data_IF_153306860825
#
_entry.id   IF_153306860825
#
_cell.length_a   1.000
_cell.length_b   1.000
_cell.length_c   1.000
_cell.angle_alpha   90.00
_cell.angle_beta   90.00
_cell.angle_gamma   90.00
#
_symmetry.space_group_name_H-M   'P 1'
#
loop_
_entity.id
_entity.type
_entity.pdbx_description
1 polymer ?
#
# COMPACT_ATOMS: atom_id res chain seq x y z
N UNK A 1 56.09 -75.40 -18.57
CA UNK A 1 55.02 -74.63 -19.16
C UNK A 1 53.89 -73.77 -18.47
N UNK A 2 53.70 -74.43 -16.99
CA UNK A 2 52.47 -73.77 -16.32
C UNK A 2 53.05 -72.78 -15.34
N UNK A 3 54.53 -72.36 -15.30
CA UNK A 3 54.78 -70.69 -14.71
C UNK A 3 54.46 -69.86 -15.62
N UNK A 4 54.58 -69.64 -17.38
CA UNK A 4 53.89 -68.85 -17.90
C UNK A 4 52.38 -68.63 -18.16
N UNK A 5 51.41 -69.37 -17.63
CA UNK A 5 50.36 -69.49 -17.59
C UNK A 5 49.81 -68.62 -16.30
N UNK A 6 50.96 -69.01 -15.31
CA UNK A 6 50.46 -68.27 -13.90
C UNK A 6 50.63 -66.83 -13.78
N UNK A 7 51.57 -66.36 -14.65
CA UNK A 7 51.98 -64.73 -14.97
C UNK A 7 50.97 -64.02 -15.65
N UNK A 8 50.29 -65.33 -16.50
CA UNK A 8 49.33 -64.45 -17.59
C UNK A 8 47.80 -63.55 -16.48
N UNK A 9 47.76 -65.24 -16.10
CA UNK A 9 46.06 -65.17 -15.25
C UNK A 9 46.53 -64.05 -14.24
N UNK A 10 47.61 -63.56 -13.66
CA UNK A 10 47.79 -62.43 -12.67
C UNK A 10 47.81 -61.08 -12.98
N UNK A 11 48.36 -61.18 -14.46
CA UNK A 11 48.37 -59.88 -15.20
C UNK A 11 46.88 -59.86 -15.39
N UNK A 12 46.15 -60.49 -16.10
CA UNK A 12 44.61 -60.21 -16.26
C UNK A 12 43.55 -59.86 -15.07
N UNK A 13 43.71 -60.26 -13.83
CA UNK A 13 43.01 -59.88 -13.00
C UNK A 13 43.59 -58.53 -12.44
N UNK A 14 44.76 -58.19 -12.17
CA UNK A 14 45.39 -57.31 -11.93
C UNK A 14 44.82 -55.61 -13.01
N UNK A 15 44.57 -56.05 -14.39
CA UNK A 15 43.84 -55.36 -14.97
C UNK A 15 42.50 -54.79 -14.65
N UNK A 16 41.74 -56.27 -14.35
CA UNK A 16 40.54 -55.94 -14.27
C UNK A 16 39.66 -55.76 -12.88
N UNK A 17 40.31 -55.79 -11.90
CA UNK A 17 40.85 -54.77 -10.87
C UNK A 17 40.65 -53.42 -10.54
N UNK A 18 41.83 -53.23 -11.37
CA UNK A 18 42.00 -51.56 -12.21
C UNK A 18 41.15 -51.05 -12.81
N UNK A 19 40.41 -51.55 -13.33
CA UNK A 19 39.01 -51.49 -14.38
C UNK A 19 38.18 -51.32 -13.81
N UNK A 20 37.65 -51.90 -12.52
CA UNK A 20 36.43 -52.01 -11.49
C UNK A 20 36.91 -51.03 -10.50
N UNK A 21 37.91 -50.33 -10.25
CA UNK A 21 38.38 -49.41 -9.26
C UNK A 21 37.66 -48.26 -10.01
N UNK A 22 38.63 -47.93 -11.19
CA UNK A 22 38.20 -46.91 -12.00
C UNK A 22 36.69 -46.58 -12.49
N UNK A 23 35.99 -47.62 -12.77
CA UNK A 23 34.25 -47.39 -12.97
C UNK A 23 33.64 -47.03 -11.72
N UNK A 24 34.49 -47.45 -10.47
CA UNK A 24 33.64 -47.49 -9.28
C UNK A 24 34.00 -45.65 -8.72
N UNK A 25 35.38 -45.20 -9.44
CA UNK A 25 35.43 -43.45 -9.12
C UNK A 25 34.80 -42.91 -10.14
N UNK A 26 34.66 -43.26 -11.25
CA UNK A 26 33.59 -42.47 -12.03
C UNK A 26 32.25 -41.99 -11.93
N UNK A 27 31.86 -44.12 -11.70
CA UNK A 27 29.97 -43.35 -11.37
C UNK A 27 30.11 -42.25 -9.53
N UNK A 28 31.23 -42.73 -8.82
CA UNK A 28 30.89 -42.17 -7.37
C UNK A 28 31.43 -40.84 -7.62
N UNK A 29 32.50 -40.19 -8.89
CA UNK A 29 32.36 -38.55 -9.20
C UNK A 29 31.02 -38.32 -10.05
N UNK A 30 30.44 -38.71 -10.96
CA UNK A 30 29.21 -38.87 -11.89
C UNK A 30 28.06 -38.21 -10.20
N UNK A 31 27.87 -39.45 -9.50
CA UNK A 31 26.81 -39.30 -8.36
C UNK A 31 26.89 -38.15 -7.90
N UNK A 32 27.96 -37.72 -7.50
CA UNK A 32 28.62 -36.37 -6.67
C UNK A 32 28.36 -34.83 -7.91
N UNK A 33 28.51 -35.14 -8.66
CA UNK A 33 28.26 -34.23 -9.28
C UNK A 33 27.09 -34.09 -9.93
N UNK A 34 26.04 -34.37 -10.03
CA UNK A 34 24.85 -34.65 -10.23
C UNK A 34 24.12 -34.52 -8.73
N UNK A 35 24.85 -34.44 -7.61
CA UNK A 35 24.36 -34.13 -6.46
C UNK A 35 24.49 -32.44 -6.48
N UNK A 36 25.67 -32.45 -6.84
CA UNK A 36 26.19 -31.14 -6.85
C UNK A 36 25.28 -30.15 -7.68
N UNK A 37 25.09 -30.50 -9.07
CA UNK A 37 23.85 -29.72 -9.86
C UNK A 37 22.63 -29.76 -9.20
N UNK A 38 21.94 -30.65 -8.70
CA UNK A 38 20.72 -30.48 -8.15
C UNK A 38 20.63 -29.78 -7.05
N UNK A 39 21.86 -29.96 -6.38
CA UNK A 39 21.81 -28.95 -4.96
C UNK A 39 21.83 -27.41 -5.46
N UNK A 40 22.72 -27.49 -6.23
CA UNK A 40 22.87 -25.72 -6.81
C UNK A 40 21.31 -25.63 -7.43
N UNK A 41 20.78 -26.30 -8.14
CA UNK A 41 19.51 -26.05 -8.60
C UNK A 41 17.80 -25.60 -8.13
N UNK A 42 18.41 -26.51 -6.58
CA UNK A 42 17.31 -26.17 -5.52
C UNK A 42 17.69 -24.83 -4.61
N UNK A 43 18.99 -24.70 -4.87
CA UNK A 43 19.42 -23.33 -4.39
C UNK A 43 19.20 -21.98 -4.82
N UNK A 44 19.09 -22.51 -6.37
CA UNK A 44 18.68 -21.18 -7.29
C UNK A 44 17.12 -21.24 -7.26
N UNK A 45 16.34 -22.23 -7.28
CA UNK A 45 15.04 -22.54 -7.02
C UNK A 45 14.54 -21.49 -6.18
N UNK A 46 15.20 -21.82 -4.33
CA UNK A 46 14.50 -21.50 -3.58
C UNK A 46 14.85 -19.43 -3.39
N UNK A 47 16.21 -19.12 -3.98
CA UNK A 47 16.37 -17.93 -4.19
C UNK A 47 15.34 -16.96 -4.94
N UNK A 48 15.36 -17.93 -6.02
CA UNK A 48 13.71 -17.50 -7.13
C UNK A 48 12.70 -17.33 -6.29
N UNK A 49 12.09 -18.49 -5.12
CA UNK A 49 10.91 -18.32 -4.54
C UNK A 49 11.47 -17.15 -3.55
N UNK A 50 12.02 -17.06 -3.02
CA UNK A 50 12.57 -15.74 -1.74
C UNK A 50 12.32 -14.59 -2.56
N UNK A 51 12.94 -14.40 -3.76
CA UNK A 51 12.90 -12.91 -4.38
C UNK A 51 11.84 -12.59 -5.24
N UNK A 52 10.52 -14.24 -5.47
CA UNK A 52 9.18 -13.54 -5.95
C UNK A 52 8.43 -13.23 -4.34
N UNK A 53 8.45 -13.47 -3.50
CA UNK A 53 8.02 -13.03 -1.97
C UNK A 53 8.49 -11.55 -1.72
N UNK A 54 9.70 -10.80 -2.23
CA UNK A 54 9.84 -9.46 -2.62
C UNK A 54 8.62 -8.58 -3.43
N UNK A 55 7.91 -8.71 -3.95
CA UNK A 55 6.86 -8.21 -4.41
C UNK A 55 6.71 -7.03 -2.96
N UNK A 56 7.14 -5.63 -3.38
CA UNK A 56 7.22 -4.76 -3.09
C UNK A 56 6.02 -4.27 -1.90
N UNK A 57 6.11 -5.01 -0.61
CA UNK A 57 4.95 -4.22 0.16
C UNK A 57 5.08 -2.46 -0.22
N UNK A 58 4.27 -2.32 -1.34
CA UNK A 58 3.39 -0.87 -1.59
C UNK A 58 2.89 -0.55 -0.57
N UNK A 59 3.36 0.05 0.04
CA UNK A 59 3.03 0.58 1.40
C UNK A 59 1.11 1.16 1.58
N UNK A 60 0.45 -0.05 1.80
CA UNK A 60 -1.16 0.15 1.84
C UNK A 60 -1.23 1.46 3.55
N UNK A 61 -0.95 2.53 2.47
CA UNK A 61 -0.95 3.87 3.73
C UNK A 61 -1.04 4.65 2.87
N UNK A 62 -1.87 5.79 3.35
CA UNK A 62 -2.12 6.84 2.83
C UNK A 62 -0.53 7.91 2.80
N UNK A 63 0.27 7.70 3.58
CA UNK A 63 1.22 8.50 3.95
C UNK A 63 2.41 8.06 2.70
N UNK A 64 1.95 7.12 1.66
CA UNK A 64 3.27 7.07 0.28
C UNK A 64 2.92 8.37 -0.43
N UNK A 65 1.40 9.25 -0.20
CA UNK A 65 1.26 10.32 -1.40
C UNK A 65 1.61 12.08 -0.55
N UNK A 66 1.77 12.52 -1.75
CA UNK A 66 2.50 13.95 -1.59
C UNK A 66 1.46 14.55 -2.46
N UNK A 67 0.60 15.81 -2.27
CA UNK A 67 -0.93 16.17 -2.44
C UNK A 67 -0.39 17.96 -2.61
N UNK A 68 -0.90 18.74 -3.51
CA UNK A 68 -0.91 19.87 -3.37
C UNK A 68 -1.96 20.47 -2.37
N UNK A 69 -1.66 21.58 -1.77
CA UNK A 69 -2.60 22.30 -0.69
C UNK A 69 -3.71 23.51 -1.26
N UNK A 70 -4.54 23.62 -0.97
CA UNK A 70 -5.42 25.18 -1.66
C UNK A 70 -4.51 26.13 -2.04
N UNK A 71 -3.31 26.23 -1.30
CA UNK A 71 -2.24 27.36 -1.43
C UNK A 71 -1.39 27.05 -2.45
N UNK A 72 -1.32 26.18 -3.08
CA UNK A 72 -0.63 25.43 -4.09
C UNK A 72 0.91 24.62 -3.34
N UNK A 73 1.04 24.66 -2.31
CA UNK A 73 1.96 24.30 -1.60
C UNK A 73 2.09 22.82 -1.73
N UNK A 74 3.56 22.06 -1.65
CA UNK A 74 3.43 20.67 -1.46
C UNK A 74 3.03 20.31 -0.17
N UNK A 75 1.82 19.30 -0.12
CA UNK A 75 1.72 18.65 1.68
C UNK A 75 1.71 17.00 1.31
N UNK A 76 3.12 16.84 2.13
CA UNK A 76 3.70 15.16 1.94
C UNK A 76 2.31 14.63 3.42
N UNK A 77 1.68 13.91 3.14
CA UNK A 77 1.12 12.82 4.07
C UNK A 77 1.67 12.08 4.80
N UNK A 78 2.89 12.07 4.38
CA UNK A 78 3.95 11.69 5.49
C UNK A 78 3.78 12.29 6.84
N UNK A 79 3.96 13.35 6.69
CA UNK A 79 3.77 14.38 8.08
C UNK A 79 2.87 13.61 8.85
N UNK A 80 1.82 13.42 8.59
CA UNK A 80 0.57 12.53 9.77
C UNK A 80 0.69 11.61 9.89
N UNK A 81 2.11 10.74 9.91
CA UNK A 81 2.25 9.78 10.94
C UNK A 81 2.43 9.67 11.99
N UNK A 82 1.52 8.76 12.74
CA UNK A 82 1.30 8.23 14.15
C UNK A 82 0.24 9.27 14.69
N UNK A 83 -0.86 10.02 13.64
CA UNK A 83 -2.47 10.71 13.43
C UNK A 83 -2.89 9.79 12.87
N UNK A 84 -4.44 9.20 13.65
CA UNK A 84 -5.54 9.43 12.57
C UNK A 84 -5.47 10.39 11.80
N UNK A 85 -6.47 10.32 10.62
CA UNK A 85 -6.49 11.02 9.38
C UNK A 85 -8.26 10.32 9.55
N UNK A 86 -8.55 11.61 9.08
CA UNK A 86 -9.90 11.96 8.10
C UNK A 86 -9.77 12.98 7.00
N UNK A 87 -10.25 11.87 6.24
CA UNK A 87 -10.03 12.38 4.42
C UNK A 87 -11.67 12.32 4.21
N UNK A 88 -11.85 13.51 3.65
CA UNK A 88 -13.03 14.12 3.39
C UNK A 88 -13.43 14.78 1.60
N UNK A 89 -14.41 14.52 1.14
CA UNK A 89 -14.28 15.17 -0.13
C UNK A 89 -15.56 16.09 0.11
N UNK A 90 -15.15 17.42 -0.31
CA UNK A 90 -15.79 18.51 -0.08
C UNK A 90 -16.34 19.49 -1.15
N UNK A 91 -17.65 20.00 -1.06
CA UNK A 91 -18.18 21.22 -1.84
C UNK A 91 -19.15 22.51 -1.31
N UNK A 92 -18.65 23.87 -1.52
CA UNK A 92 -19.39 24.70 -0.96
C UNK A 92 -20.89 24.76 -1.14
N UNK A 93 -21.17 24.29 -2.50
CA UNK A 93 -22.70 24.70 -3.10
C UNK A 93 -23.53 23.11 -3.05
N UNK A 94 -23.49 22.30 -1.94
CA UNK A 94 -24.27 21.11 -1.32
C UNK A 94 -24.97 21.11 -0.98
N UNK A 95 -25.82 20.50 -0.66
CA UNK A 95 -27.22 20.62 0.34
C UNK A 95 -26.27 20.06 2.07
N UNK A 96 -25.17 18.96 1.42
CA UNK A 96 -24.21 18.67 2.74
C UNK A 96 -23.44 19.73 3.13
N UNK A 97 -23.23 21.18 2.71
CA UNK A 97 -22.41 21.60 3.06
C UNK A 97 -22.28 22.70 4.79
N UNK A 98 -23.64 22.62 4.97
CA UNK A 98 -23.49 22.85 6.88
C UNK A 98 -22.53 21.69 7.28
N UNK A 99 -22.02 20.53 6.67
CA UNK A 99 -21.00 19.97 7.63
C UNK A 99 -19.84 20.00 7.83
N UNK A 100 -19.34 21.31 7.56
CA UNK A 100 -18.08 22.10 7.57
C UNK A 100 -18.15 22.81 9.29
N UNK A 101 -19.28 22.92 9.84
CA UNK A 101 -19.45 23.49 11.14
C UNK A 101 -19.21 22.40 12.02
N UNK A 102 -19.52 21.22 11.81
CA UNK A 102 -19.43 19.99 12.51
C UNK A 102 -17.91 19.19 12.51
N UNK A 103 -17.10 19.49 10.94
CA UNK A 103 -15.53 19.50 10.79
C UNK A 103 -14.73 20.27 11.46
N UNK A 104 -15.60 21.31 11.82
CA UNK A 104 -14.34 22.39 12.11
C UNK A 104 -14.30 22.00 13.97
N UNK A 105 -15.51 21.44 14.63
CA UNK A 105 -16.07 21.57 15.68
C UNK A 105 -15.31 20.51 15.95
N UNK A 106 -14.95 19.31 15.68
CA UNK A 106 -14.28 18.30 15.98
C UNK A 106 -12.67 18.29 15.50
N UNK A 107 -12.54 19.31 14.83
CA UNK A 107 -11.18 19.37 14.61
C UNK A 107 -10.74 20.62 15.85
N UNK A 108 -11.30 21.29 16.28
CA UNK A 108 -11.40 22.03 16.87
C UNK A 108 -10.69 21.34 18.70
N UNK A 109 -11.98 20.46 18.55
CA UNK A 109 -12.05 19.80 20.29
C UNK A 109 -11.07 18.75 19.53
N UNK A 110 -10.84 17.72 19.09
CA UNK A 110 -10.04 16.88 18.94
C UNK A 110 -8.63 17.07 18.13
N UNK A 111 -8.55 17.78 17.32
CA UNK A 111 -7.21 18.14 16.15
C UNK A 111 -5.80 18.19 16.95
N UNK A 112 -4.85 17.65 17.27
CA UNK A 112 -4.07 17.83 17.87
C UNK A 112 -2.91 16.54 16.70
N UNK A 113 -1.62 16.35 17.47
CA UNK A 113 -0.61 15.29 17.52
C UNK A 113 -1.29 14.12 17.10
N UNK A 114 -2.35 14.23 17.62
CA UNK A 114 -3.06 12.26 17.23
C UNK A 114 -4.14 11.80 15.96
N UNK A 115 -5.04 13.42 15.69
CA UNK A 115 -5.75 13.54 14.83
C UNK A 115 -5.95 14.68 14.06
N UNK A 116 -6.22 14.19 13.16
CA UNK A 116 -5.98 15.61 11.60
C UNK A 116 -7.51 15.07 10.75
N UNK A 117 -8.06 16.16 10.25
CA UNK A 117 -9.19 16.30 9.14
C UNK A 117 -7.98 17.17 7.85
N UNK A 118 -8.63 16.08 6.80
CA UNK A 118 -7.83 16.57 5.40
C UNK A 118 -9.13 16.83 4.53
N UNK A 119 -9.20 17.78 3.86
CA UNK A 119 -10.52 17.83 2.92
C UNK A 119 -9.78 18.30 1.44
N UNK A 120 -10.72 17.49 0.38
CA UNK A 120 -10.15 17.63 -0.75
C UNK A 120 -11.59 18.29 -1.14
N UNK A 121 -11.15 19.46 -1.55
CA UNK A 121 -12.73 19.80 -2.66
C UNK A 121 -13.23 19.44 -4.01
N UNK A 122 -13.96 19.22 -4.42
CA UNK A 122 -14.27 17.63 -5.60
C UNK A 122 -15.68 18.51 -6.19
N UNK A 123 -15.23 18.95 -7.34
CA UNK A 123 -16.65 19.30 -8.60
C UNK A 123 -16.98 18.15 -9.31
N UNK A 124 -17.65 16.77 -8.75
CA UNK A 124 -17.89 15.51 -9.79
C UNK A 124 -19.07 15.10 -9.23
N UNK A 125 -20.12 16.03 -8.65
CA UNK A 125 -21.10 16.10 -8.16
C UNK A 125 -21.91 16.96 -8.15
N UNK A 126 -22.48 17.12 -9.45
CA UNK A 126 -23.17 17.82 -9.98
C UNK A 126 -22.74 19.67 -9.72
N UNK A 127 -21.71 19.47 -10.12
CA UNK A 127 -20.58 21.06 -10.29
C UNK A 127 -20.96 22.05 -8.87
N UNK A 128 -21.05 20.88 -8.29
CA UNK A 128 -21.22 21.67 -6.45
C UNK A 128 -19.70 22.38 -6.08
N UNK A 129 -18.85 22.52 -6.65
CA UNK A 129 -17.65 23.11 -6.41
C UNK A 129 -16.84 23.75 -8.11
N UNK A 130 -17.64 24.53 -8.31
CA UNK A 130 -17.44 25.26 -9.39
C UNK A 130 -16.42 26.53 -9.16
N UNK A 131 -16.08 26.81 -7.82
CA UNK A 131 -14.97 28.17 -7.46
C UNK A 131 -13.40 27.44 -7.84
N UNK A 132 -12.48 28.54 -7.89
CA UNK A 132 -10.75 28.24 -7.85
C UNK A 132 -10.90 27.76 -6.49
N UNK A 133 -9.33 27.56 -6.06
CA UNK A 133 -9.05 27.04 -4.94
C UNK A 133 -8.75 28.21 -4.30
N UNK A 134 -8.35 29.38 -4.39
CA UNK A 134 -8.76 30.54 -3.78
C UNK A 134 -9.94 31.13 -3.22
N UNK A 135 -11.20 30.51 -4.08
CA UNK A 135 -12.52 30.93 -3.77
C UNK A 135 -12.94 30.39 -2.96
N UNK A 136 -12.60 28.66 -2.59
CA UNK A 136 -12.96 27.45 -1.99
C UNK A 136 -12.30 28.21 -0.76
N UNK A 137 -11.05 28.26 -0.57
CA UNK A 137 -10.28 28.38 0.71
C UNK A 137 -11.25 30.04 1.49
N UNK A 138 -11.30 30.91 1.24
CA UNK A 138 -11.84 32.25 1.30
C UNK A 138 -13.65 31.27 1.81
N UNK A 139 -14.34 30.74 1.00
CA UNK A 139 -15.51 30.30 1.35
C UNK A 139 -15.11 29.82 2.67
N UNK A 140 -14.47 29.03 2.59
CA UNK A 140 -14.23 28.08 3.82
C UNK A 140 -14.15 28.86 5.07
N UNK A 141 -12.74 29.81 4.78
CA UNK A 141 -12.68 30.59 6.33
C UNK A 141 -13.42 31.45 6.77
N UNK A 142 -14.03 31.91 5.48
CA UNK A 142 -15.60 33.28 6.18
C UNK A 142 -16.45 32.70 6.83
N UNK A 143 -17.02 31.93 5.95
CA UNK A 143 -18.28 30.99 6.34
C UNK A 143 -18.55 29.97 7.51
N UNK A 144 -17.29 29.62 7.64
CA UNK A 144 -17.22 28.34 8.85
C UNK A 144 -16.39 28.38 9.52
N UNK A 145 -15.10 29.15 9.52
CA UNK A 145 -14.05 29.47 9.96
C UNK A 145 -12.84 28.25 10.32
N UNK A 146 -12.75 27.74 9.02
CA UNK A 146 -11.89 26.11 8.88
C UNK A 146 -10.54 26.58 8.95
N UNK A 147 -10.06 25.54 9.73
CA UNK A 147 -8.75 25.74 10.26
C UNK A 147 -8.03 23.79 9.98
N UNK A 148 -8.36 23.16 9.17
CA UNK A 148 -7.96 21.60 9.03
C UNK A 148 -7.64 21.90 7.60
N UNK A 149 -6.50 21.03 7.68
CA UNK A 149 -5.92 21.07 6.45
C UNK A 149 -6.77 20.94 4.81
N UNK A 150 -6.74 22.01 4.32
CA UNK A 150 -7.69 21.56 2.45
C UNK A 150 -6.43 21.60 1.58
N UNK A 151 -6.87 20.83 0.66
CA UNK A 151 -6.01 20.48 -0.40
C UNK A 151 -6.58 21.35 -1.76
N UNK A 152 -5.71 21.16 -2.79
CA UNK A 152 -6.21 21.52 -4.18
C UNK A 152 -7.09 20.72 -4.74
N UNK A 153 -8.57 20.99 -5.23
CA UNK A 153 -9.82 20.37 -5.57
C UNK A 153 -9.32 19.19 -6.95
N UNK A 154 -9.54 18.46 -6.90
CA UNK A 154 -9.39 16.99 -7.60
C UNK A 154 -10.37 16.14 -7.42
N UNK A 155 -10.50 15.09 -8.41
CA UNK A 155 -11.09 14.51 -9.03
C UNK A 155 -11.02 13.22 -8.19
N UNK A 156 -12.24 12.68 -7.72
CA UNK A 156 -12.53 11.80 -6.45
C UNK A 156 -13.33 10.54 -6.86
N UNK A 157 -13.75 10.95 -8.37
CA UNK A 157 -14.49 9.63 -9.07
C UNK A 157 -14.44 9.64 -10.53
N UNK A 158 -14.86 8.69 -11.51
CA UNK A 158 -14.21 8.21 -12.76
C UNK A 158 -13.04 8.35 -13.31
N UNK A 159 -12.72 8.52 -14.72
CA UNK A 159 -11.37 7.81 -15.22
C UNK A 159 -10.02 8.79 -14.70
N UNK A 160 -10.68 9.76 -14.18
CA UNK A 160 -9.22 10.82 -14.11
C UNK A 160 -9.15 11.09 -12.16
N UNK A 161 -9.64 9.96 -11.65
CA UNK A 161 -9.68 9.72 -10.27
C UNK A 161 -8.35 10.22 -9.73
N UNK A 162 -8.17 11.03 -8.45
CA UNK A 162 -6.91 11.27 -8.45
C UNK A 162 -6.22 10.02 -6.98
N UNK A 163 -5.02 9.92 -7.58
CA UNK A 163 -3.96 8.41 -6.83
C UNK A 163 -4.54 8.27 -5.23
N UNK A 164 -4.91 9.37 -4.75
CA UNK A 164 -5.37 9.30 -3.25
C UNK A 164 -6.65 8.63 -3.11
N UNK A 165 -8.06 8.81 -3.84
CA UNK A 165 -8.83 8.49 -4.26
C UNK A 165 -8.61 7.10 -4.95
N UNK A 166 -7.88 6.69 -5.44
CA UNK A 166 -7.62 5.62 -6.47
C UNK A 166 -7.45 4.19 -4.89
N UNK A 167 -6.48 5.07 -3.90
CA UNK A 167 -6.17 4.38 -2.57
C UNK A 167 -6.83 3.90 -1.71
N UNK A 168 -7.67 4.73 -1.89
CA UNK A 168 -9.23 5.07 -0.69
C UNK A 168 -10.32 4.08 -1.28
N UNK A 169 -10.47 3.70 -2.42
CA UNK A 169 -11.37 3.13 -3.17
C UNK A 169 -11.73 1.99 -3.57
N UNK A 170 -10.27 1.66 -3.78
CA UNK A 170 -9.67 0.50 -3.95
C UNK A 170 -8.91 -0.78 -3.18
N UNK A 171 -9.57 -2.05 -3.03
CA UNK A 171 -8.92 -3.11 -1.79
C UNK A 171 -7.39 -3.45 -2.99
N UNK A 172 -7.40 -3.63 -4.07
CA UNK A 172 -5.97 -3.76 -4.02
C UNK A 172 -4.75 -2.74 -4.09
N UNK A 173 -5.00 -1.71 -3.54
CA UNK A 173 -4.44 -0.55 -3.62
C UNK A 173 -4.34 -0.70 -1.64
N UNK A 174 -5.64 -0.43 -1.13
CA UNK A 174 -5.33 -0.22 0.22
C UNK A 174 -5.59 -1.39 1.28
N UNK A 175 -5.76 -2.92 1.21
CA UNK A 175 -5.51 -3.88 1.39
C UNK A 175 -6.52 -4.13 1.89
N UNK A 176 -7.78 -3.54 2.23
CA UNK A 176 -9.01 -3.84 3.05
C UNK A 176 -10.33 -3.66 2.52
N UNK A 177 -10.48 -2.84 1.47
CA UNK A 177 -12.31 -3.06 1.00
C UNK A 177 -12.07 -1.84 -0.44
N UNK A 178 -12.99 -2.60 -1.19
CA UNK A 178 -13.57 -1.56 -2.32
C UNK A 178 -14.81 -0.68 -1.41
N UNK A 179 -14.56 0.46 -2.20
CA UNK A 179 -15.39 1.81 -1.94
C UNK A 179 -16.10 2.45 -2.99
N UNK A 180 -17.04 3.03 -2.86
CA UNK A 180 -16.65 3.98 -4.26
C UNK A 180 -17.37 5.63 -2.98
N UNK A 181 -17.10 6.80 -3.79
CA UNK A 181 -17.37 8.07 -3.37
C UNK A 181 -18.67 7.81 -3.71
N UNK A 182 -19.85 8.15 -2.87
CA UNK A 182 -21.35 8.34 -3.30
C UNK A 182 -21.65 9.52 -3.17
N UNK A 183 -21.49 10.38 -2.47
CA UNK A 183 -21.60 11.95 -2.80
C UNK A 183 -20.25 12.61 -2.03
N UNK A 184 -20.47 13.95 -1.96
CA UNK A 184 -19.61 14.78 -1.31
C UNK A 184 -20.36 14.52 0.25
N UNK A 185 -18.85 15.15 1.37
CA UNK A 185 -18.73 14.99 2.40
C UNK A 185 -18.72 13.54 2.77
N UNK A 186 -18.56 12.22 1.97
CA UNK A 186 -17.70 11.01 2.03
C UNK A 186 -16.97 11.03 3.07
N UNK A 187 -16.70 10.69 4.06
CA UNK A 187 -15.56 10.66 5.02
C UNK A 187 -14.66 9.08 5.18
N UNK A 188 -13.63 9.14 5.01
CA UNK A 188 -12.66 8.28 5.19
C UNK A 188 -11.39 7.93 6.05
N UNK A 189 -12.14 7.23 7.15
CA UNK A 189 -11.04 7.26 8.69
C UNK A 189 -9.86 6.48 8.44
N UNK A 190 -8.74 6.52 8.60
CA UNK A 190 -7.39 6.23 8.61
C UNK A 190 -6.28 6.08 9.84
N UNK A 191 -6.13 4.85 9.98
CA UNK A 191 -5.36 4.71 11.71
C UNK A 191 -4.29 5.68 11.56
N UNK A 192 -3.05 5.74 12.56
CA UNK A 192 -2.03 6.20 12.64
C UNK A 192 -0.77 5.64 12.12
N UNK A 193 -1.33 4.86 11.23
CA UNK A 193 -0.42 4.27 10.24
C UNK A 193 -0.59 4.41 8.67
N UNK A 194 -1.64 4.89 8.72
CA UNK A 194 -2.25 5.44 7.47
C UNK A 194 -3.26 4.30 6.82
N UNK A 195 -3.39 3.41 7.49
CA UNK A 195 -4.32 2.08 6.65
C UNK A 195 -5.86 2.38 6.82
N UNK A 196 -6.76 2.49 6.03
CA UNK A 196 -7.99 2.44 5.97
C UNK A 196 -8.38 2.06 6.96
N UNK A 197 -9.83 1.80 7.63
CA UNK A 197 -10.55 1.34 8.74
C UNK A 197 -11.81 1.15 8.52
N UNK A 198 -12.56 2.95 7.75
CA UNK A 198 -13.45 2.97 7.86
C UNK A 198 -14.17 3.72 6.94
N UNK A 199 -15.73 3.43 6.03
CA UNK A 199 -15.82 4.11 4.85
C UNK A 199 -17.16 5.29 5.84
N UNK A 200 -17.39 6.51 5.86
CA UNK A 200 -18.58 6.61 6.56
C UNK A 200 -19.35 7.37 5.71
N UNK A 201 -20.61 6.98 5.38
CA UNK A 201 -21.90 7.85 4.17
C UNK A 201 -21.50 9.50 4.22
N UNK A 202 -21.92 9.66 3.00
CA UNK A 202 -22.01 11.34 3.16
C UNK A 202 -23.32 12.03 4.28
N UNK A 203 -23.99 11.63 4.08
CA UNK A 203 -24.94 12.03 5.54
C UNK A 203 -24.87 12.07 6.63
N UNK A 204 -24.16 10.92 7.11
CA UNK A 204 -23.60 10.57 8.35
C UNK A 204 -22.97 12.03 9.00
N UNK A 205 -23.25 12.54 10.16
CA UNK A 205 -22.65 13.81 10.59
C UNK A 205 -21.00 13.79 10.84
N UNK A 206 -20.24 14.42 11.09
CA UNK A 206 -18.93 14.51 11.68
C UNK A 206 -18.86 14.02 12.94
N UNK A 207 -19.47 14.62 13.41
CA UNK A 207 -19.82 14.63 15.26
C UNK A 207 -21.00 13.27 15.74
N UNK A 208 -20.83 12.11 14.79
CA UNK A 208 -21.26 11.14 15.28
C UNK A 208 -20.83 10.44 16.28
N UNK A 209 -21.65 9.59 16.99
CA UNK A 209 -20.85 9.38 18.02
C UNK A 209 -19.48 8.05 17.95
N UNK A 210 -20.16 7.57 16.28
CA UNK A 210 -19.05 6.51 15.73
C UNK A 210 -17.74 6.88 15.76
N UNK A 211 -17.55 8.12 15.01
CA UNK A 211 -17.02 8.59 14.64
C UNK A 211 -16.02 9.33 15.73
N UNK A 212 -16.56 10.00 16.71
CA UNK A 212 -16.21 10.85 17.92
C UNK A 212 -15.50 9.09 18.63
N UNK A 213 -15.98 8.20 18.86
CA UNK A 213 -15.41 7.01 19.64
C UNK A 213 -14.28 6.68 18.83
N UNK A 214 -14.49 6.31 17.76
CA UNK A 214 -13.33 6.16 17.00
C UNK A 214 -11.76 7.04 16.94
N UNK A 215 -12.31 8.48 16.91
CA UNK A 215 -10.86 9.54 16.94
C UNK A 215 -10.14 9.23 18.58
N UNK A 216 -11.59 8.81 19.90
CA UNK A 216 -10.82 9.00 21.15
C UNK A 216 -10.50 7.59 21.87
N UNK A 217 -10.77 6.82 20.55
CA UNK A 217 -10.09 5.34 21.03
C UNK A 217 -8.41 5.35 21.31
#
# INVERSE_FOLDING_TARGET
MEERSNKSYKTVLVLKLQLIMYFHSEIHLYKNQKMKNTVLLFALFLSYLAGAQNKTNMSQSIHQFSVEDISGNVFDLSSLKGKKVMVVNTASKCGLTPQYKQLQAIYEAYGSDKFVIVGFPANNFLFQEPGSEEEIALFCEANYGVTFPMMSKIDVKGKDKHPVYAFLTDKDKNGVMDSKVSWNFQKYLLNEDGVLEKVIDPKTLPDDPEIIAWITK
#
